data_IF_667884239456
#
_entry.id   IF_667884239456
#
_cell.length_a   1.000
_cell.length_b   1.000
_cell.length_c   1.000
_cell.angle_alpha   90.00
_cell.angle_beta   90.00
_cell.angle_gamma   90.00
#
_symmetry.space_group_name_H-M   'P 1'
#
loop_
_entity.id
_entity.type
_entity.pdbx_description
1 polymer ?
#
# COMPACT_ATOMS: atom_id res chain seq x y z
N UNK A 1 10.64 -1.06 24.01
CA UNK A 1 10.77 -1.49 22.75
C UNK A 1 10.64 -1.27 21.65
N UNK A 2 11.07 -0.80 20.34
CA UNK A 2 10.71 0.15 19.23
C UNK A 2 9.46 -0.30 18.89
N UNK A 3 8.47 0.79 18.33
CA UNK A 3 7.32 0.35 17.66
C UNK A 3 7.50 0.13 16.57
N UNK A 4 6.81 -1.13 16.07
CA UNK A 4 7.26 -1.52 14.45
C UNK A 4 5.91 -0.76 13.09
N UNK A 5 6.84 -0.15 12.11
CA UNK A 5 5.79 -0.15 10.89
C UNK A 5 5.96 -1.05 10.12
N UNK A 6 5.21 -1.39 9.24
CA UNK A 6 4.81 -2.29 8.51
C UNK A 6 4.49 -1.51 6.72
N UNK A 7 5.11 -2.01 6.10
CA UNK A 7 5.30 -1.42 4.90
C UNK A 7 4.65 -2.15 3.58
N UNK A 8 3.93 -2.25 3.25
CA UNK A 8 3.09 -3.38 2.22
C UNK A 8 2.70 -2.46 0.53
N UNK A 9 3.48 -3.54 -0.19
CA UNK A 9 4.08 -2.84 -1.73
C UNK A 9 3.46 -4.12 -2.68
N UNK A 10 3.58 -3.76 -4.20
CA UNK A 10 3.57 -4.51 -5.13
C UNK A 10 5.03 -4.70 -5.82
N UNK A 11 5.96 -4.04 -5.72
CA UNK A 11 7.31 -3.95 -6.22
C UNK A 11 8.05 -3.82 -5.39
N UNK A 12 9.44 -4.62 -5.08
CA UNK A 12 10.60 -4.13 -3.96
C UNK A 12 11.24 -3.05 -5.76
N UNK A 13 12.13 -3.39 -6.95
CA UNK A 13 12.69 -1.98 -7.22
C UNK A 13 11.69 -0.49 -6.93
N UNK A 14 10.12 -0.78 -7.15
CA UNK A 14 9.17 0.55 -6.67
C UNK A 14 9.26 0.98 -5.60
N UNK A 15 9.69 0.38 -4.71
CA UNK A 15 9.82 0.80 -3.17
C UNK A 15 11.31 1.46 -3.19
N UNK A 16 11.98 0.93 -3.65
CA UNK A 16 13.64 0.95 -3.39
C UNK A 16 13.35 1.98 -4.03
N UNK A 17 13.12 2.27 -5.39
CA UNK A 17 13.73 3.54 -6.08
C UNK A 17 12.80 4.52 -5.37
N UNK A 18 11.54 4.27 -5.21
CA UNK A 18 10.72 5.66 -5.30
C UNK A 18 10.41 5.72 -3.75
N UNK A 19 10.95 5.02 -2.71
CA UNK A 19 10.30 5.19 -1.16
C UNK A 19 11.55 4.82 -0.05
N UNK A 20 12.89 4.76 -0.79
CA UNK A 20 13.84 4.69 0.28
C UNK A 20 13.65 5.62 1.13
N UNK A 21 13.45 6.96 0.81
CA UNK A 21 13.76 8.16 1.76
C UNK A 21 12.66 7.82 2.99
N UNK A 22 11.10 7.54 2.54
CA UNK A 22 10.59 7.25 3.78
C UNK A 22 10.57 6.05 4.57
N UNK A 23 11.12 4.79 3.94
CA UNK A 23 12.10 4.06 4.88
C UNK A 23 12.38 4.68 5.58
N UNK A 24 14.19 4.89 5.16
CA UNK A 24 14.90 5.78 6.51
C UNK A 24 14.53 6.98 7.08
N UNK A 25 13.70 7.44 6.81
CA UNK A 25 12.71 9.02 7.66
C UNK A 25 11.95 8.11 8.96
N UNK A 26 11.49 6.87 8.54
CA UNK A 26 10.48 6.09 9.58
C UNK A 26 11.66 5.57 10.49
N UNK A 27 12.73 4.84 9.94
CA UNK A 27 14.13 4.29 11.06
C UNK A 27 14.69 5.51 11.86
N UNK A 28 15.03 6.25 11.22
CA UNK A 28 15.53 7.71 11.83
C UNK A 28 15.03 8.30 12.71
N UNK A 29 12.91 8.34 12.60
CA UNK A 29 12.13 8.21 13.63
C UNK A 29 12.13 7.24 14.95
N UNK A 30 13.21 6.29 14.80
CA UNK A 30 13.12 5.32 15.80
C UNK A 30 12.23 3.97 15.77
N UNK A 31 11.57 3.86 14.52
CA UNK A 31 10.45 2.69 14.24
C UNK A 31 11.18 1.76 13.86
N UNK A 32 10.74 0.54 13.85
CA UNK A 32 11.25 -0.46 12.71
C UNK A 32 10.28 -0.95 11.70
N UNK A 33 11.01 -0.70 10.84
CA UNK A 33 10.43 -1.22 9.34
C UNK A 33 10.70 -2.14 9.15
N UNK A 34 9.36 -2.78 9.18
CA UNK A 34 9.33 -4.42 8.19
C UNK A 34 8.54 -3.91 6.36
N UNK A 35 9.13 -4.85 5.91
CA UNK A 35 8.93 -4.52 4.46
C UNK A 35 8.04 -5.57 3.91
N UNK A 36 7.04 -5.42 3.32
CA UNK A 36 6.34 -6.84 2.37
C UNK A 36 5.89 -6.56 1.37
N UNK A 37 7.41 -7.34 0.17
CA UNK A 37 6.76 -7.12 -1.44
C UNK A 37 7.45 -8.52 -2.31
N UNK A 38 7.00 -8.50 -3.30
CA UNK A 38 7.74 -9.53 -3.94
C UNK A 38 9.08 -9.41 -4.00
N UNK A 39 10.22 -10.43 -4.07
CA UNK A 39 11.44 -10.76 -4.44
C UNK A 39 11.50 -10.36 -6.26
N UNK A 40 12.16 -9.32 -6.80
CA UNK A 40 12.73 -9.34 -8.14
C UNK A 40 14.32 -8.73 -8.56
N UNK A 41 14.57 -9.14 -7.16
CA UNK A 41 16.47 -8.94 -6.88
C UNK A 41 16.74 -7.26 -6.34
N UNK A 42 15.63 -6.50 -5.67
CA UNK A 42 15.93 -5.51 -4.94
C UNK A 42 15.86 -5.76 -3.15
N UNK A 43 15.10 -6.90 -2.88
CA UNK A 43 15.20 -7.22 -1.41
C UNK A 43 16.11 -7.02 -0.61
N UNK A 44 17.77 -7.74 -1.19
CA UNK A 44 18.35 -7.39 -0.42
C UNK A 44 18.83 -5.83 -0.26
N UNK A 45 18.86 -4.99 -1.21
CA UNK A 45 18.80 -3.20 -1.42
C UNK A 45 18.25 -3.04 -0.14
N UNK A 46 16.55 -3.24 -0.17
CA UNK A 46 15.67 -2.81 1.33
C UNK A 46 16.16 -3.09 2.45
N UNK A 47 16.86 -4.54 2.43
CA UNK A 47 17.36 -4.42 3.95
C UNK A 47 18.58 -4.41 4.21
N UNK A 48 19.21 -3.92 3.27
CA UNK A 48 20.67 -3.10 3.34
C UNK A 48 20.38 -1.66 3.92
N UNK A 49 19.45 -0.94 3.72
CA UNK A 49 18.92 -0.02 4.52
C UNK A 49 18.44 -0.37 6.11
N UNK A 50 18.39 -1.28 6.24
CA UNK A 50 18.17 -1.57 7.44
C UNK A 50 16.53 -1.88 8.16
N UNK A 51 15.75 -2.16 6.96
CA UNK A 51 14.46 -2.67 6.98
C UNK A 51 14.57 -4.41 6.85
N UNK A 52 13.37 -4.74 7.81
CA UNK A 52 13.33 -6.57 7.50
C UNK A 52 12.17 -6.63 7.09
N UNK A 53 12.32 -7.63 6.10
CA UNK A 53 11.81 -7.60 4.89
C UNK A 53 11.03 -9.20 4.88
N UNK A 54 9.63 -8.96 4.24
CA UNK A 54 9.07 -10.25 4.36
C UNK A 54 8.18 -10.26 2.61
N UNK A 55 9.11 -11.33 1.87
CA UNK A 55 8.69 -11.91 0.80
C UNK A 55 7.05 -12.27 1.00
N UNK A 56 6.34 -11.56 -0.08
CA UNK A 56 4.95 -11.37 -0.41
C UNK A 56 4.66 -12.26 -1.93
N UNK A 57 4.47 -13.39 -2.09
CA UNK A 57 3.91 -14.47 -3.34
C UNK A 57 2.73 -13.50 -3.57
N UNK A 58 2.08 -12.63 -4.55
CA UNK A 58 1.90 -12.02 -5.13
C UNK A 58 1.56 -11.97 -6.92
N UNK A 59 0.39 -11.78 -7.43
CA UNK A 59 0.67 -11.35 -8.91
C UNK A 59 0.15 -9.61 -9.09
N UNK A 60 1.37 -9.14 -9.64
CA UNK A 60 1.47 -7.88 -10.07
C UNK A 60 0.25 -7.41 -10.72
N UNK A 61 -0.59 -7.95 -11.65
CA UNK A 61 -1.73 -7.80 -13.02
C UNK A 61 -2.44 -8.76 -12.49
N UNK A 62 -3.53 -8.52 -13.66
CA UNK A 62 -4.95 -9.61 -13.01
C UNK A 62 -5.45 -9.91 -11.43
N UNK A 63 -7.10 -10.47 -11.90
CA UNK A 63 -7.65 -10.84 -10.66
C UNK A 63 -8.17 -12.22 -10.62
N UNK A 64 -7.22 -12.54 -9.75
CA UNK A 64 -8.15 -14.21 -9.17
C UNK A 64 -8.26 -14.31 -7.52
N UNK A 65 -9.28 -14.50 -7.68
CA UNK A 65 -9.80 -14.79 -6.35
C UNK A 65 -9.22 -15.48 -5.00
N UNK A 66 -8.07 -16.93 -5.45
CA UNK A 66 -7.93 -17.49 -4.97
C UNK A 66 -7.20 -16.98 -4.53
N UNK A 67 -6.44 -16.27 -5.25
CA UNK A 67 -5.08 -15.86 -4.86
C UNK A 67 -4.36 -14.63 -4.54
N UNK A 68 -5.90 -14.15 -4.60
CA UNK A 68 -5.95 -12.57 -3.66
C UNK A 68 -6.63 -12.63 -2.31
N UNK A 69 -7.35 -13.62 -2.33
CA UNK A 69 -7.84 -14.55 -0.70
C UNK A 69 -6.74 -14.76 -0.34
N UNK A 70 -5.64 -15.56 -0.56
CA UNK A 70 -4.37 -16.21 -0.10
C UNK A 70 -3.59 -14.75 0.35
N UNK A 71 -3.49 -14.07 -0.52
CA UNK A 71 -2.89 -12.19 -0.05
C UNK A 71 -3.30 -11.93 0.91
N UNK A 72 -4.55 -12.10 1.43
CA UNK A 72 -5.02 -11.30 2.46
C UNK A 72 -5.07 -11.95 3.62
N UNK A 73 -5.12 -13.57 3.92
CA UNK A 73 -4.54 -13.91 4.60
C UNK A 73 -3.41 -14.07 5.09
N UNK A 74 -2.33 -14.08 4.48
CA UNK A 74 -1.21 -13.76 4.22
C UNK A 74 -0.84 -12.46 5.61
N UNK A 75 -1.70 -11.37 4.58
CA UNK A 75 -1.67 -10.08 5.11
C UNK A 75 -1.72 -10.03 6.88
N UNK A 76 -3.19 -10.63 7.00
CA UNK A 76 -3.77 -11.35 8.47
C UNK A 76 -2.91 -11.54 9.20
N UNK A 77 -2.06 -12.72 8.81
CA UNK A 77 -0.74 -13.44 9.54
C UNK A 77 0.26 -12.59 10.03
N UNK A 78 0.89 -11.83 9.13
CA UNK A 78 1.54 -10.81 9.08
C UNK A 78 1.84 -9.66 10.16
N UNK A 79 0.52 -9.27 10.14
CA UNK A 79 -0.29 -8.06 11.31
C UNK A 79 -0.05 -8.79 12.50
N UNK A 80 -0.86 -10.10 12.48
CA UNK A 80 -0.43 -10.85 14.17
C UNK A 80 0.50 -10.79 14.32
N UNK A 81 1.98 -11.28 13.73
CA UNK A 81 2.86 -11.58 14.12
C UNK A 81 4.05 -10.27 14.30
N UNK A 82 4.07 -9.42 13.61
CA UNK A 82 4.43 -8.20 13.71
C UNK A 82 3.71 -7.24 15.14
N UNK A 83 2.55 -7.05 14.81
CA UNK A 83 1.81 -6.57 15.37
C UNK A 83 2.48 -4.49 15.49
N UNK A 84 2.25 -4.51 14.31
CA UNK A 84 2.65 -2.50 13.66
C UNK A 84 1.64 -1.89 14.38
N UNK A 85 2.54 -0.72 14.56
CA UNK A 85 1.46 0.55 15.15
C UNK A 85 0.86 0.93 13.99
N UNK A 86 1.28 0.92 12.96
CA UNK A 86 0.73 1.67 11.85
C UNK A 86 1.19 0.57 10.36
N UNK A 87 0.05 0.93 9.67
CA UNK A 87 0.57 0.32 8.20
C UNK A 87 0.73 1.51 7.29
N UNK A 88 1.50 1.38 5.93
CA UNK A 88 1.53 1.80 4.87
C UNK A 88 1.40 1.24 4.07
N UNK A 89 0.39 1.37 2.90
CA UNK A 89 -0.20 0.33 1.68
C UNK A 89 0.19 1.26 0.48
N UNK A 90 1.10 1.14 -0.84
CA UNK A 90 1.16 1.19 -1.98
C UNK A 90 0.64 -0.09 -2.49
N UNK A 91 0.26 0.73 -3.99
CA UNK A 91 -0.24 0.31 -5.20
C UNK A 91 -1.44 -0.96 -4.98
N UNK A 92 -2.27 -1.13 -6.23
CA UNK A 92 -3.74 -1.35 -5.96
C UNK A 92 -4.15 -2.50 -5.26
N UNK A 93 -3.16 -4.18 -5.28
CA UNK A 93 -3.34 -5.26 -4.52
C UNK A 93 -3.03 -4.81 -2.75
N UNK A 94 -2.14 -4.29 -2.06
CA UNK A 94 -1.61 -4.08 -1.04
C UNK A 94 -2.73 -2.26 -0.10
N UNK A 95 -3.66 -1.88 -1.46
CA UNK A 95 -4.19 -0.95 -1.19
C UNK A 95 -5.65 -1.29 -0.59
N UNK A 96 -6.16 -2.35 -1.70
CA UNK A 96 -7.21 -2.94 -1.25
C UNK A 96 -6.86 -4.13 -0.37
N UNK A 97 -6.42 -5.24 0.04
CA UNK A 97 -6.09 -6.40 0.52
C UNK A 97 -5.34 -6.20 1.95
N UNK A 98 -4.36 -5.26 1.87
CA UNK A 98 -4.02 -4.90 2.95
C UNK A 98 -4.74 -4.04 3.93
N UNK A 99 -5.62 -3.10 3.26
CA UNK A 99 -6.55 -1.96 4.04
C UNK A 99 -7.94 -2.86 5.04
N UNK A 100 -8.00 -4.58 4.01
CA UNK A 100 -9.35 -4.71 4.53
C UNK A 100 -8.89 -6.09 5.89
N UNK A 101 -7.20 -6.08 5.75
CA UNK A 101 -6.71 -6.41 6.36
C UNK A 101 -6.65 -6.48 7.54
N UNK A 102 -5.75 -4.49 7.56
CA UNK A 102 -5.71 -3.76 8.68
C UNK A 102 -7.26 -3.31 9.30
N UNK A 103 -8.06 -3.29 8.92
CA UNK A 103 -8.99 -2.83 9.49
C UNK A 103 -9.87 -4.15 9.94
N UNK A 104 -9.32 -5.27 9.71
CA UNK A 104 -10.15 -6.61 10.45
C UNK A 104 -9.11 -6.96 11.71
N UNK A 105 -7.88 -6.49 11.64
CA UNK A 105 -7.38 -6.58 12.45
C UNK A 105 -6.96 -4.93 13.41
N UNK A 106 -8.27 -4.17 13.36
CA UNK A 106 -7.91 -3.02 14.31
C UNK A 106 -6.61 -1.98 14.32
N UNK A 107 -5.88 -2.62 12.84
CA UNK A 107 -4.60 -1.90 12.93
C UNK A 107 -4.87 -0.47 12.21
N UNK A 108 -3.86 0.63 12.70
CA UNK A 108 -3.96 1.73 11.96
C UNK A 108 -3.43 2.05 10.46
N UNK A 109 -3.83 2.72 9.32
CA UNK A 109 -3.62 2.45 8.30
C UNK A 109 -3.51 3.50 7.37
N UNK A 110 -2.34 3.61 6.72
CA UNK A 110 -2.31 5.02 5.85
C UNK A 110 -2.41 4.26 4.23
N UNK A 111 -3.51 4.82 3.11
CA UNK A 111 -3.05 4.24 1.70
C UNK A 111 -2.44 5.41 0.78
N UNK A 112 -1.49 5.14 -0.12
CA UNK A 112 -0.81 5.40 -0.67
C UNK A 112 -1.39 5.00 -2.55
N UNK A 113 -2.20 6.00 -3.00
CA UNK A 113 -2.60 5.91 -4.47
C UNK A 113 -1.52 6.60 -5.21
N UNK A 114 -0.91 5.89 -5.91
CA UNK A 114 0.51 5.99 -6.39
C UNK A 114 0.39 6.06 -8.09
N UNK A 115 -0.87 5.58 -8.75
CA UNK A 115 -1.77 5.82 -10.03
C UNK A 115 -2.59 4.67 -9.80
N UNK A 116 -3.93 4.83 -10.71
CA UNK A 116 -4.82 4.28 -10.65
C UNK A 116 -5.30 2.93 -11.75
N UNK A 117 -4.15 2.60 -12.43
CA UNK A 117 -4.11 1.85 -13.78
C UNK A 117 -5.05 2.18 -14.63
N UNK A 118 -4.45 1.41 -15.70
CA UNK A 118 -5.57 1.25 -16.97
C UNK A 118 -6.91 0.75 -16.91
N UNK A 119 -7.08 -0.20 -15.66
CA UNK A 119 -8.33 -0.95 -16.07
C UNK A 119 -9.20 -0.10 -15.34
N UNK A 120 -9.01 1.14 -14.36
CA UNK A 120 -9.97 2.28 -13.78
C UNK A 120 -10.19 3.29 -15.31
N UNK A 121 -9.25 2.95 -16.29
CA UNK A 121 -9.84 3.66 -17.42
C UNK A 121 -11.30 3.82 -18.48
N UNK A 122 -11.49 2.66 -18.53
CA UNK A 122 -12.43 1.79 -19.32
C UNK A 122 -13.41 0.99 -18.03
N UNK A 123 -14.95 1.90 -18.74
CA UNK A 123 -16.06 1.83 -18.11
C UNK A 123 -16.47 0.59 -18.73
N UNK A 124 -16.98 -0.27 -17.21
CA UNK A 124 -17.65 -2.04 -17.23
C UNK A 124 -17.44 -2.64 -16.08
N UNK A 125 -17.95 -4.05 -16.30
CA UNK A 125 -18.34 -4.23 -14.67
C UNK A 125 -17.00 -4.69 -14.49
N UNK A 126 -15.42 -4.90 -15.00
CA UNK A 126 -14.92 -5.13 -14.02
C UNK A 126 -14.02 -3.69 -13.19
N UNK A 127 -14.52 -2.52 -13.58
CA UNK A 127 -13.95 -0.95 -13.22
C UNK A 127 -15.49 -1.20 -11.66
N UNK A 128 -16.51 -1.11 -11.97
CA UNK A 128 -17.30 -1.63 -10.95
C UNK A 128 -17.02 -2.63 -9.75
N UNK A 129 -16.08 -3.46 -10.00
CA UNK A 129 -15.50 -4.50 -8.87
C UNK A 129 -14.47 -4.22 -8.37
N UNK A 130 -13.59 -3.24 -9.17
CA UNK A 130 -12.56 -2.49 -8.77
C UNK A 130 -12.69 -1.14 -7.94
N UNK A 131 -13.55 -0.69 -8.08
CA UNK A 131 -14.35 0.43 -7.33
C UNK A 131 -14.74 -0.33 -6.31
N UNK A 132 -15.32 -1.14 -6.08
CA UNK A 132 -16.02 -1.72 -4.87
C UNK A 132 -14.78 -1.94 -3.78
N UNK A 133 -14.35 -3.08 -4.24
CA UNK A 133 -12.77 -3.43 -3.67
C UNK A 133 -12.06 -2.01 -2.74
N UNK A 134 -11.70 -1.39 -3.96
CA UNK A 134 -11.08 -0.32 -3.32
C UNK A 134 -11.92 0.64 -2.23
N UNK A 135 -12.99 0.56 -2.62
CA UNK A 135 -14.16 1.12 -0.89
C UNK A 135 -14.06 0.67 0.03
N UNK A 136 -13.95 -0.73 -0.17
CA UNK A 136 -13.67 -1.73 0.89
C UNK A 136 -12.62 -1.25 1.82
N UNK A 137 -11.50 -1.65 0.92
CA UNK A 137 -10.10 -1.32 0.94
C UNK A 137 -9.56 -0.13 2.48
N UNK A 138 -10.02 1.00 1.72
CA UNK A 138 -9.83 2.43 2.05
C UNK A 138 -10.94 2.93 3.14
N UNK A 139 -12.08 2.31 3.32
CA UNK A 139 -13.09 2.37 4.36
C UNK A 139 -12.54 2.99 5.70
N UNK A 140 -11.40 2.51 6.21
CA UNK A 140 -10.77 2.61 7.83
C UNK A 140 -9.56 3.22 7.55
N UNK A 141 -8.93 3.57 6.23
CA UNK A 141 -8.01 4.59 6.42
C UNK A 141 -8.17 5.53 7.16
N UNK A 142 -6.67 5.83 8.08
CA UNK A 142 -6.67 7.21 8.74
C UNK A 142 -6.67 8.45 7.87
N UNK A 143 -5.50 8.34 6.48
CA UNK A 143 -5.92 9.00 5.73
C UNK A 143 -5.45 8.50 4.07
N UNK A 144 -5.83 9.16 2.95
CA UNK A 144 -5.60 8.63 1.74
C UNK A 144 -4.89 9.45 1.00
N UNK A 145 -3.92 9.38 0.48
CA UNK A 145 -3.13 10.56 -0.28
C UNK A 145 -2.70 9.93 -1.57
N UNK A 146 -2.71 10.97 -2.09
CA UNK A 146 -2.80 10.98 -3.86
C UNK A 146 -1.58 11.54 -4.41
N UNK A 147 -1.12 11.48 -5.46
CA UNK A 147 0.12 12.01 -5.94
C UNK A 147 -0.30 13.33 -7.17
N UNK A 148 -1.86 13.20 -7.58
CA UNK A 148 -2.41 14.51 -8.34
C UNK A 148 -4.38 14.26 -7.99
N UNK A 149 -4.62 15.97 -8.10
CA UNK A 149 -5.71 15.54 -8.27
C UNK A 149 -6.99 15.37 -9.07
N UNK A 150 -6.14 14.55 -10.05
CA UNK A 150 -7.13 14.01 -11.00
C UNK A 150 -7.44 12.53 -10.81
N UNK A 151 -6.47 11.95 -9.74
CA UNK A 151 -7.01 10.44 -9.49
C UNK A 151 -7.49 10.86 -8.13
N UNK A 152 -7.57 12.10 -7.45
CA UNK A 152 -8.53 12.16 -5.95
C UNK A 152 -9.96 13.03 -6.63
N UNK A 153 -9.98 13.31 -7.69
CA UNK A 153 -11.45 13.43 -7.86
C UNK A 153 -12.18 11.93 -9.04
N UNK A 154 -11.38 11.20 -9.18
CA UNK A 154 -12.01 10.09 -9.76
C UNK A 154 -12.04 9.27 -8.94
N UNK A 155 -11.63 9.13 -8.13
CA UNK A 155 -12.13 8.06 -6.90
C UNK A 155 -13.21 8.65 -5.81
N UNK A 156 -13.13 9.84 -6.00
CA UNK A 156 -14.32 10.43 -5.19
C UNK A 156 -15.36 10.47 -6.50
N UNK A 157 -15.34 10.88 -7.67
CA UNK A 157 -16.56 10.53 -8.32
C UNK A 157 -16.92 9.30 -8.73
N UNK A 158 -16.32 8.20 -8.70
CA UNK A 158 -16.56 6.54 -8.45
C UNK A 158 -17.16 6.16 -7.29
N UNK A 159 -17.16 7.08 -5.88
CA UNK A 159 -17.53 6.63 -4.67
C UNK A 159 -16.76 5.37 -3.90
N UNK A 160 -15.13 5.79 -4.27
CA UNK A 160 -14.64 4.75 -3.93
C UNK A 160 -14.12 5.60 -2.00
N UNK A 161 -14.10 6.33 -2.01
CA UNK A 161 -14.42 7.79 -0.58
C UNK A 161 -15.28 7.88 -0.09
N UNK A 162 -15.36 7.46 1.11
CA UNK A 162 -16.78 7.91 2.25
C UNK A 162 -16.41 9.34 2.45
N UNK A 163 -17.47 10.25 2.72
CA UNK A 163 -17.56 11.97 2.84
C UNK A 163 -16.41 12.29 4.11
N UNK A 164 -16.29 11.32 4.87
CA UNK A 164 -15.30 11.50 5.86
C UNK A 164 -13.69 10.80 5.91
N UNK A 165 -13.68 10.20 4.51
CA UNK A 165 -11.95 9.87 4.53
C UNK A 165 -11.18 10.66 4.17
N UNK A 166 -9.99 11.03 5.64
CA UNK A 166 -9.16 11.94 5.04
C UNK A 166 -8.34 11.88 4.26
N UNK A 167 -8.32 12.79 3.19
CA UNK A 167 -7.53 12.60 2.15
C UNK A 167 -5.99 13.51 1.75
N UNK A 168 -4.96 13.88 1.06
CA UNK A 168 -4.21 14.42 1.32
C UNK A 168 -3.50 14.38 -0.39
N UNK A 169 -3.40 15.86 -1.50
CA UNK A 169 -2.46 15.02 -2.29
C UNK A 169 -1.34 16.04 -1.80
N UNK A 170 -0.14 14.88 -2.69
CA UNK A 170 1.42 15.20 -2.78
C UNK A 170 1.57 15.04 -3.99
N UNK A 171 2.75 16.27 -4.36
CA UNK A 171 3.28 16.29 -5.84
C UNK A 171 4.07 15.25 -6.07
N UNK A 172 3.77 14.03 -6.34
CA UNK A 172 4.59 12.67 -6.96
C UNK A 172 5.02 11.87 -6.03
N UNK A 173 5.99 11.19 -6.36
CA UNK A 173 6.82 10.79 -5.22
C UNK A 173 8.13 11.41 -4.94
N UNK A 174 8.80 12.21 -5.67
CA UNK A 174 9.87 12.91 -6.01
C UNK A 174 10.91 12.19 -6.31
N UNK A 175 12.13 12.86 -6.87
CA UNK A 175 13.20 11.89 -7.13
C UNK A 175 14.35 12.67 -6.60
N UNK A 176 15.54 11.51 -6.08
CA UNK A 176 16.63 12.44 -5.03
C UNK A 176 17.42 12.82 -6.44
N UNK A 177 17.89 14.61 -6.59
CA UNK A 177 18.73 14.85 -7.84
C UNK A 177 20.19 14.96 -7.10
N UNK A 178 20.53 14.12 -6.29
CA UNK A 178 21.72 13.58 -5.44
C UNK A 178 22.59 12.48 -5.87
N UNK A 179 22.11 11.53 -6.67
CA UNK A 179 22.43 10.39 -6.92
C UNK A 179 22.31 9.92 -8.89
#
# INVERSE_FOLDING_TARGET
MKQSVLVLGNSDSGLYDFRKEVLTALMQEGYEVHVSVPDTGYLEKIKKLGCICHETVMERRGMNPLKDGKLLLFYRKLLKTIHPAAVLTYTIKPNIYGGVACRLAKVPYLVNITGLGTTLEHDGPLQKLIVLLYRTGMSGAGCVFFQNEQNLAFMRQKGCLKKRTKTRVISGSGVNLEE
#
